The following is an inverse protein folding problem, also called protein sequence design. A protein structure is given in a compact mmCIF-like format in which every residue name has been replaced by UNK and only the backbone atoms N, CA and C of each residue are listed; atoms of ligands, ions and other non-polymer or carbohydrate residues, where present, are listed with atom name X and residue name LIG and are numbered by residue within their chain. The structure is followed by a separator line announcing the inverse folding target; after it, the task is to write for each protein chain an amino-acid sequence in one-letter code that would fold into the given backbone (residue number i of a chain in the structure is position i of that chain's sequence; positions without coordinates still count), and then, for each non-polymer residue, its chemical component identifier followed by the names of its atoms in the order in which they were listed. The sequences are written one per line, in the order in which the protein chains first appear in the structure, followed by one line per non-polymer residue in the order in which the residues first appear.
data_IF_215843338007
#
_entry.id   IF_215843338007
#
_cell.length_a   1.000
_cell.length_b   1.000
_cell.length_c   1.000
_cell.angle_alpha   90.00
_cell.angle_beta   90.00
_cell.angle_gamma   90.00
#
_symmetry.space_group_name_H-M   'P 1'
#
loop_
_entity.id
_entity.type
_entity.pdbx_description
1 polymer ?
#
# COMPACT_ATOMS: atom_id res chain seq x y z
N UNK A 1 -10.04 -13.09 -8.23
CA UNK A 1 -10.34 -13.16 -8.77
C UNK A 1 -11.57 -12.61 -9.24
N UNK A 2 -12.79 -13.76 -8.48
CA UNK A 2 -14.34 -13.44 -8.40
C UNK A 2 -14.72 -12.00 -7.99
N UNK A 3 -13.65 -11.53 -7.02
CA UNK A 3 -13.94 -10.07 -6.27
C UNK A 3 -13.95 -9.17 -7.66
N UNK A 4 -13.09 -9.76 -8.75
CA UNK A 4 -12.72 -8.26 -9.91
C UNK A 4 -13.34 -8.81 -11.26
N UNK A 5 -13.75 -9.86 -10.95
CA UNK A 5 -14.48 -9.81 -12.28
C UNK A 5 -13.74 -10.76 -13.60
N UNK A 6 -12.32 -10.98 -13.33
CA UNK A 6 -11.93 -11.54 -14.32
C UNK A 6 -11.43 -13.01 -14.00
N UNK A 7 -11.44 -13.64 -15.31
CA UNK A 7 -11.19 -15.32 -15.20
C UNK A 7 -9.75 -16.25 -14.91
N UNK A 8 -9.21 -16.92 -14.68
CA UNK A 8 -8.07 -17.02 -14.12
C UNK A 8 -6.88 -17.87 -15.21
N UNK A 9 -7.76 -17.56 -16.13
CA UNK A 9 -6.91 -17.92 -17.65
C UNK A 9 -6.36 -16.78 -18.27
N UNK A 10 -7.21 -15.23 -17.97
CA UNK A 10 -6.87 -13.75 -18.57
C UNK A 10 -5.41 -13.24 -18.09
N UNK A 11 -5.16 -13.76 -16.32
CA UNK A 11 -4.29 -13.37 -15.93
C UNK A 11 -2.72 -13.92 -16.60
N UNK A 12 -2.38 -12.91 -17.70
CA UNK A 12 -1.02 -12.74 -18.29
C UNK A 12 -0.45 -11.44 -17.82
N UNK A 13 -0.05 -11.28 -16.77
CA UNK A 13 0.69 -9.86 -16.35
C UNK A 13 1.78 -9.60 -16.88
N UNK A 14 1.91 -8.13 -18.18
CA UNK A 14 3.27 -8.24 -18.54
C UNK A 14 4.27 -8.03 -18.46
N UNK A 15 5.67 -8.03 -18.62
CA UNK A 15 6.86 -7.72 -18.10
C UNK A 15 7.02 -6.02 -17.84
N UNK A 16 6.23 -5.17 -18.14
CA UNK A 16 5.93 -3.37 -18.15
C UNK A 16 5.03 -3.31 -16.87
N UNK A 17 4.34 -4.16 -16.38
CA UNK A 17 3.17 -4.13 -15.40
C UNK A 17 4.47 -4.01 -14.57
N UNK A 18 5.07 -5.02 -13.95
CA UNK A 18 6.09 -5.56 -12.69
C UNK A 18 6.88 -4.31 -12.87
N UNK A 19 7.86 -3.83 -13.78
CA UNK A 19 8.51 -2.71 -13.69
C UNK A 19 7.63 -1.43 -13.24
N UNK A 20 6.37 -0.90 -13.61
CA UNK A 20 5.55 -0.23 -13.07
C UNK A 20 5.04 -0.30 -11.90
N UNK A 21 4.75 -1.38 -11.20
CA UNK A 21 4.61 -2.07 -9.75
C UNK A 21 5.79 -1.34 -8.92
N UNK A 22 6.94 -1.96 -9.52
CA UNK A 22 8.09 -1.75 -9.01
C UNK A 22 8.65 -0.38 -8.56
N UNK A 23 8.40 0.10 -9.52
CA UNK A 23 8.67 2.03 -9.14
C UNK A 23 7.66 2.25 -8.34
N UNK A 24 6.25 1.95 -8.53
CA UNK A 24 5.34 2.77 -7.76
C UNK A 24 5.69 2.43 -6.48
N UNK A 25 5.89 1.49 -6.31
CA UNK A 25 6.51 1.27 -4.46
C UNK A 25 7.90 1.59 -4.04
N UNK A 26 8.88 1.80 -4.83
CA UNK A 26 9.82 2.09 -4.52
C UNK A 26 9.76 3.64 -4.26
N UNK A 27 8.83 4.32 -4.58
CA UNK A 27 8.78 5.91 -4.75
C UNK A 27 7.74 5.95 -3.23
N UNK A 28 6.50 4.93 -2.96
CA UNK A 28 6.18 5.01 -1.63
C UNK A 28 6.95 4.64 -0.56
N UNK A 29 7.75 3.74 -0.82
CA UNK A 29 8.80 3.18 0.54
C UNK A 29 9.96 4.48 0.97
N UNK A 30 10.16 5.21 -0.42
CA UNK A 30 10.84 6.52 -0.18
C UNK A 30 10.25 7.90 0.43
N UNK A 31 8.88 7.62 0.13
CA UNK A 31 8.29 9.04 1.02
C UNK A 31 7.88 8.99 2.40
N UNK A 32 7.62 7.54 2.63
CA UNK A 32 7.59 6.70 3.68
C UNK A 32 8.73 7.32 4.53
N UNK A 33 10.11 6.54 4.35
CA UNK A 33 10.79 7.05 4.52
C UNK A 33 11.64 8.21 5.11
N UNK A 34 11.04 9.43 4.10
CA UNK A 34 11.11 10.66 4.46
C UNK A 34 10.28 11.33 5.57
N UNK A 35 9.30 10.93 5.58
CA UNK A 35 7.65 10.92 6.32
C UNK A 35 8.86 10.82 8.26
N UNK A 36 9.23 9.14 8.14
CA UNK A 36 10.09 9.08 9.69
C UNK A 36 11.14 9.51 9.57
N UNK A 37 11.89 10.13 8.74
CA UNK A 37 13.03 10.95 9.19
C UNK A 37 12.91 12.17 9.50
N UNK A 38 11.74 12.70 8.59
CA UNK A 38 11.53 14.27 9.52
C UNK A 38 10.19 14.13 10.70
N UNK A 39 10.07 12.70 10.87
CA UNK A 39 9.40 12.81 12.28
C UNK A 39 10.51 12.53 13.88
N UNK A 40 11.92 12.60 13.19
CA UNK A 40 13.25 12.32 13.93
C UNK A 40 13.01 11.00 14.73
N UNK A 41 12.12 9.85 14.27
CA UNK A 41 12.24 8.34 14.77
C UNK A 41 11.71 7.52 13.80
N UNK A 42 13.28 7.20 13.91
CA UNK A 42 13.39 5.53 12.80
C UNK A 42 13.93 4.37 13.83
N UNK A 43 12.59 3.88 14.08
CA UNK A 43 11.75 3.00 15.08
C UNK A 43 10.97 1.40 14.01
N UNK A 44 11.18 0.36 14.21
CA UNK A 44 10.19 -0.63 13.89
C UNK A 44 8.89 -0.07 14.48
N UNK A 45 8.85 0.66 15.45
CA UNK A 45 7.21 1.11 16.44
C UNK A 45 6.98 2.53 15.43
N UNK A 46 7.81 3.27 15.77
CA UNK A 46 7.64 4.51 14.57
C UNK A 46 6.63 4.06 12.84
N UNK A 47 8.06 3.48 12.71
CA UNK A 47 7.51 2.89 11.38
C UNK A 47 5.63 2.28 10.88
N UNK A 48 5.28 1.26 12.10
CA UNK A 48 4.39 0.64 12.01
C UNK A 48 2.92 1.71 12.17
N UNK A 49 3.21 3.19 13.38
CA UNK A 49 2.44 3.78 13.42
C UNK A 49 2.50 4.34 12.61
N UNK A 50 3.49 4.97 11.79
CA UNK A 50 3.64 5.93 10.52
C UNK A 50 2.71 5.04 9.28
N UNK A 51 2.52 4.06 9.49
CA UNK A 51 1.92 3.47 8.46
C UNK A 51 0.35 3.21 8.94
N UNK A 52 0.01 2.47 9.90
CA UNK A 52 -1.52 2.99 10.24
C UNK A 52 -1.78 4.55 9.97
N UNK A 53 -1.49 5.34 10.41
CA UNK A 53 -2.10 6.66 10.19
C UNK A 53 -2.12 6.83 8.54
N UNK A 54 -0.88 7.06 8.24
CA UNK A 54 -0.77 7.09 6.68
C UNK A 54 -2.16 6.40 6.00
N UNK A 55 -2.28 5.40 6.06
CA UNK A 55 -3.28 4.02 5.62
C UNK A 55 -4.42 4.50 5.59
N UNK A 56 -4.78 4.70 7.22
CA UNK A 56 -6.26 5.10 7.57
C UNK A 56 -7.07 6.26 7.13
N UNK A 57 -5.59 7.25 7.42
CA UNK A 57 -6.24 8.61 6.38
C UNK A 57 -6.19 9.05 5.47
N UNK A 58 -5.26 8.13 4.18
CA UNK A 58 -5.33 8.68 2.91
C UNK A 58 -5.57 7.83 2.49
N UNK A 59 -5.31 6.35 2.64
CA UNK A 59 -5.51 4.86 1.70
C UNK A 59 -6.94 4.49 1.92
N UNK A 60 -7.25 4.01 2.97
CA UNK A 60 -8.68 3.38 3.28
C UNK A 60 -9.49 4.08 2.90
N UNK A 61 -9.63 5.66 3.33
CA UNK A 61 -10.24 6.77 2.80
C UNK A 61 -10.91 6.85 1.42
N UNK A 62 -9.40 7.02 0.68
CA UNK A 62 -8.95 7.25 -0.85
C UNK A 62 -9.92 6.08 -1.49
N UNK A 63 -9.74 4.70 -0.72
CA UNK A 63 -10.05 3.12 -1.54
C UNK A 63 -11.98 3.79 -1.54
N UNK A 64 -11.87 3.45 0.05
CA UNK A 64 -13.64 4.01 0.08
C UNK A 64 -14.44 4.76 -0.80
N UNK A 65 -14.31 6.12 -1.09
CA UNK A 65 -14.36 7.13 -1.56
C UNK A 65 -14.38 6.52 -3.04
N UNK A 66 -13.39 6.27 -4.11
CA UNK A 66 -13.13 5.98 -5.25
C UNK A 66 -13.91 4.36 -5.28
N UNK A 67 -13.98 3.26 -4.83
CA UNK A 67 -14.75 2.11 -4.82
C UNK A 67 -16.32 2.56 -5.06
N UNK A 68 -17.06 3.24 -4.41
CA UNK A 68 -18.05 3.42 -3.98
C UNK A 68 -18.64 4.35 -5.51
N UNK A 69 -18.23 5.12 -5.89
CA UNK A 69 -17.73 5.85 -6.98
C UNK A 69 -17.97 4.91 -8.12
N UNK A 70 -16.88 3.51 -8.70
CA UNK A 70 -16.69 3.06 -9.59
C UNK A 70 -18.04 1.83 -8.98
N UNK A 71 -19.11 1.97 -8.17
CA UNK A 71 -19.95 0.97 -7.55
C UNK A 71 -18.79 -0.63 -7.34
N UNK A 72 -17.40 -0.59 -7.10
CA UNK A 72 -16.71 -1.98 -6.58
C UNK A 72 -17.31 -2.31 -5.40
N UNK A 73 -17.20 -3.55 -4.95
CA UNK A 73 -18.30 -4.69 -3.90
C UNK A 73 -17.13 -3.66 -2.71
N UNK A 74 -17.87 -3.82 -1.89
CA UNK A 74 -17.21 -4.09 -0.68
C UNK A 74 -16.05 -4.61 0.13
N UNK A 75 -16.14 -6.12 -0.13
CA UNK A 75 -15.03 -7.17 -0.71
C UNK A 75 -14.07 -6.40 -1.36
N UNK A 76 -13.91 -5.72 -2.50
CA UNK A 76 -12.50 -5.37 -3.20
C UNK A 76 -12.37 -4.56 -1.99
N UNK A 77 -13.01 -3.41 -1.80
CA UNK A 77 -12.44 -2.30 -1.16
C UNK A 77 -11.42 -2.96 0.19
N UNK A 78 -12.36 -3.94 0.99
CA UNK A 78 -11.72 -4.89 1.98
C UNK A 78 -10.28 -5.67 1.78
N UNK A 79 -10.10 -6.15 0.62
CA UNK A 79 -8.63 -6.70 0.05
C UNK A 79 -8.25 -6.05 -0.39
N UNK A 80 -8.36 -4.85 -1.12
CA UNK A 80 -7.29 -3.57 -1.67
C UNK A 80 -6.57 -2.84 -0.55
N UNK A 81 -7.96 -2.67 0.69
CA UNK A 81 -7.42 -1.45 2.19
C UNK A 81 -6.31 -2.44 2.42
N UNK A 82 -6.86 -3.55 3.29
CA UNK A 82 -5.39 -4.93 3.90
C UNK A 82 -4.56 -5.52 3.16
N UNK A 83 -4.46 -5.08 1.60
CA UNK A 83 -3.01 -5.12 0.86
C UNK A 83 -1.86 -4.01 0.97
N UNK A 84 -2.63 -2.84 1.02
CA UNK A 84 -2.03 -2.00 0.89
C UNK A 84 -1.44 -1.38 2.45
N UNK A 85 -1.80 -1.81 3.46
CA UNK A 85 -1.54 -1.76 4.84
C UNK A 85 -0.67 -2.85 4.69
N UNK A 86 -0.77 -3.85 4.55
CA UNK A 86 0.32 -4.55 4.51
C UNK A 86 1.57 -4.12 3.80
N UNK A 87 1.28 -3.24 2.53
CA UNK A 87 2.82 -2.56 2.08
C UNK A 87 2.81 -2.15 2.81
N UNK A 88 2.09 -0.61 3.18
CA UNK A 88 2.63 0.38 4.07
C UNK A 88 3.49 -0.20 5.45
N UNK A 89 2.98 -1.42 6.20
CA UNK A 89 3.81 -1.89 7.35
C UNK A 89 4.95 -2.62 6.95
N UNK A 90 5.18 -3.72 5.72
CA UNK A 90 6.58 -4.14 5.68
C UNK A 90 7.22 -2.61 4.88
N UNK A 91 7.02 -2.10 4.36
CA UNK A 91 8.07 -0.73 4.39
C UNK A 91 8.78 -0.01 5.24
N UNK A 92 7.85 0.20 6.02
CA UNK A 92 7.84 0.91 7.05
C UNK A 92 8.97 0.28 8.05
N UNK A 93 8.40 -1.24 8.38
CA UNK A 93 9.61 -2.12 9.10
C UNK A 93 11.02 -2.09 8.67
N UNK A 94 10.84 -2.58 7.63
CA UNK A 94 12.24 -2.96 6.42
C UNK A 94 13.20 -1.61 6.37
N UNK A 95 12.31 -0.30 6.33
CA UNK A 95 13.26 1.02 6.60
C UNK A 95 13.68 1.08 7.65
N UNK A 96 12.94 0.67 8.81
CA UNK A 96 13.49 0.86 10.31
C UNK A 96 14.78 -0.21 10.92
N UNK A 97 14.31 -0.98 9.98
CA UNK A 97 15.12 -2.46 10.23
C UNK A 97 16.87 -2.42 9.73
N UNK A 98 16.83 -1.36 8.59
CA UNK A 98 17.88 -1.06 7.81
C UNK A 98 18.96 0.40 8.44
N UNK A 99 17.75 1.20 9.09
CA UNK A 99 18.17 2.61 9.55
C UNK A 99 18.45 2.87 10.69
N UNK A 100 18.19 2.01 11.26
CA UNK A 100 18.30 1.92 13.52
C UNK A 100 19.44 0.97 13.77
#
# INVERSE_FOLDING_TARGET
MKAVGISEEDVQMSPSTYVVTFLCEMIMAFVLAGILVYSGSVTIISGITAAIVIWGGFVLTGLIVNHKFQRASWMLTFIDAGHWLGVLMVQGAVYALISG
#
